data_IF_149176552404
#
_entry.id   IF_149176552404
#
_cell.length_a   1.000
_cell.length_b   1.000
_cell.length_c   1.000
_cell.angle_alpha   90.00
_cell.angle_beta   90.00
_cell.angle_gamma   90.00
#
_symmetry.space_group_name_H-M   'P 1'
#
loop_
_entity.id
_entity.type
_entity.pdbx_description
1 polymer ?
#
# COMPACT_ATOMS: atom_id res chain seq x y z
N UNK A 1 -23.30 -6.41 -2.63
CA UNK A 1 -22.27 -6.02 -2.17
C UNK A 1 -20.87 -6.58 -2.30
N UNK A 2 -19.40 -6.30 -2.86
CA UNK A 2 -18.50 -6.50 -2.56
C UNK A 2 -17.48 -6.92 -1.24
N UNK A 3 -17.15 -5.64 -0.80
CA UNK A 3 -16.14 -5.42 0.34
C UNK A 3 -16.90 -5.92 1.21
N UNK A 4 -16.41 -6.76 2.37
CA UNK A 4 -17.09 -7.51 3.58
C UNK A 4 -18.42 -8.10 3.32
N UNK A 5 -18.43 -8.01 2.43
CA UNK A 5 -20.00 -9.36 1.77
C UNK A 5 -19.23 -10.42 1.26
N UNK A 6 -18.33 -10.68 -0.23
CA UNK A 6 -17.50 -11.29 -0.55
C UNK A 6 -16.31 -11.82 -0.48
N UNK A 7 -15.48 -10.90 0.12
CA UNK A 7 -14.22 -10.64 0.19
C UNK A 7 -14.11 -10.35 2.10
N UNK A 8 -13.02 -11.23 2.15
CA UNK A 8 -12.41 -11.11 3.97
C UNK A 8 -12.02 -9.39 3.71
N UNK A 9 -12.30 -8.99 5.17
CA UNK A 9 -11.68 -7.56 5.89
C UNK A 9 -10.38 -8.36 5.90
N UNK A 10 -9.68 -9.31 6.30
CA UNK A 10 -8.36 -9.81 6.70
C UNK A 10 -7.56 -9.51 5.38
N UNK A 11 -6.81 -8.65 5.36
CA UNK A 11 -5.71 -8.61 4.08
C UNK A 11 -4.44 -8.78 4.76
N UNK A 12 -3.43 -9.36 3.41
CA UNK A 12 -2.29 -10.03 3.71
C UNK A 12 -1.07 -9.41 2.84
N UNK A 13 -0.38 -8.40 3.40
CA UNK A 13 0.58 -8.15 2.33
C UNK A 13 1.25 -9.38 1.81
N UNK A 14 1.54 -9.47 0.73
CA UNK A 14 2.45 -10.92 -0.22
C UNK A 14 3.98 -9.97 -0.50
N UNK A 15 3.78 -8.72 -0.82
CA UNK A 15 5.28 -8.36 -1.15
C UNK A 15 4.84 -7.42 -1.93
N UNK A 16 6.39 -6.61 -2.31
CA UNK A 16 6.81 -5.70 -3.00
C UNK A 16 7.49 -5.56 -4.84
N UNK A 17 6.81 -5.58 -5.66
CA UNK A 17 6.91 -5.81 -6.84
C UNK A 17 7.60 -4.41 -7.23
N UNK A 18 8.58 -3.86 -7.64
CA UNK A 18 9.65 -2.84 -8.00
C UNK A 18 10.23 -2.77 -9.24
N UNK A 19 9.26 -4.35 -10.25
CA UNK A 19 9.96 -4.75 -11.37
C UNK A 19 10.65 -5.20 -11.78
N UNK A 20 11.88 -5.08 -10.39
CA UNK A 20 13.17 -5.52 -10.92
C UNK A 20 13.44 -6.53 -9.87
N UNK A 21 12.03 -6.76 -8.77
CA UNK A 21 12.07 -8.12 -7.91
C UNK A 21 12.28 -9.44 -8.02
N UNK A 22 12.77 -9.52 -7.18
CA UNK A 22 13.17 -11.88 -7.64
C UNK A 22 11.62 -12.56 -7.69
N UNK A 23 11.62 -13.49 -8.44
CA UNK A 23 10.93 -14.17 -8.71
C UNK A 23 10.61 -14.55 -7.29
N UNK A 24 9.30 -14.84 -7.19
CA UNK A 24 8.28 -15.13 -5.81
C UNK A 24 8.78 -16.68 -5.38
N UNK A 25 8.67 -17.04 -3.79
CA UNK A 25 8.98 -18.32 -3.52
C UNK A 25 7.69 -19.12 -4.07
N UNK A 26 8.72 -20.53 -4.47
CA UNK A 26 7.43 -21.32 -5.14
C UNK A 26 6.68 -21.76 -3.93
N UNK A 27 6.16 -22.03 -3.02
CA UNK A 27 4.98 -21.76 -1.82
C UNK A 27 4.03 -20.91 -1.55
N UNK A 28 4.63 -20.36 -2.53
CA UNK A 28 3.17 -19.01 -2.10
C UNK A 28 2.46 -18.86 -3.29
N UNK A 29 0.85 -18.72 -2.88
CA UNK A 29 -0.29 -18.76 -3.50
C UNK A 29 -0.41 -18.03 -5.10
N UNK A 30 -0.02 -16.54 -4.76
CA UNK A 30 0.47 -15.57 -5.49
C UNK A 30 1.62 -15.66 -5.99
N UNK A 31 1.23 -15.81 -7.51
CA UNK A 31 2.95 -15.88 -7.96
C UNK A 31 3.46 -15.02 -8.75
N UNK A 32 4.52 -14.42 -8.79
CA UNK A 32 4.63 -12.92 -9.61
C UNK A 32 6.13 -13.03 -9.18
N UNK A 33 6.55 -11.53 -9.67
CA UNK A 33 8.00 -10.68 -8.97
C UNK A 33 7.57 -9.79 -7.54
N UNK A 34 8.31 -10.14 -6.67
CA UNK A 34 8.27 -9.70 -5.38
C UNK A 34 9.32 -9.78 -4.08
N UNK A 35 9.31 -9.09 -3.51
CA UNK A 35 10.28 -8.98 -2.15
C UNK A 35 9.01 -9.13 -0.69
N UNK A 36 9.23 -10.72 -0.25
CA UNK A 36 8.66 -10.65 0.47
C UNK A 36 9.03 -10.76 2.00
N UNK A 37 10.30 -10.90 2.15
CA UNK A 37 11.11 -10.72 3.12
C UNK A 37 11.52 -8.69 3.69
N UNK A 38 11.22 -8.73 4.82
CA UNK A 38 11.62 -7.60 5.07
C UNK A 38 13.32 -7.19 4.98
N UNK A 39 14.06 -7.78 4.99
CA UNK A 39 15.11 -7.45 4.69
C UNK A 39 16.00 -7.45 3.45
N UNK A 40 15.28 -7.86 2.40
CA UNK A 40 15.26 -7.99 1.02
C UNK A 40 14.76 -6.68 0.57
N UNK A 41 13.77 -5.98 1.15
CA UNK A 41 12.81 -4.98 0.22
C UNK A 41 14.02 -4.08 0.42
N UNK A 42 13.88 -3.09 -0.78
CA UNK A 42 14.45 -2.13 -1.20
C UNK A 42 13.86 -0.81 -0.04
N UNK A 43 14.95 -0.15 0.44
CA UNK A 43 15.00 1.27 1.34
C UNK A 43 14.10 2.12 1.12
N UNK A 44 13.38 2.30 -0.17
CA UNK A 44 12.72 3.27 -0.44
C UNK A 44 10.88 2.85 -0.37
N UNK A 45 11.00 1.18 -0.59
CA UNK A 45 9.30 1.04 -0.13
C UNK A 45 9.49 0.71 1.39
N UNK A 46 10.77 0.69 1.84
CA UNK A 46 10.30 0.28 3.00
C UNK A 46 10.01 1.81 4.58
N UNK A 47 10.36 3.19 3.51
CA UNK A 47 10.09 4.48 3.73
C UNK A 47 8.55 4.72 3.69
N UNK A 48 8.16 4.15 2.51
CA UNK A 48 6.86 4.56 2.48
C UNK A 48 5.71 3.40 3.27
N UNK A 49 6.05 2.48 3.15
CA UNK A 49 5.07 1.45 3.92
C UNK A 49 5.21 2.24 5.43
N UNK A 50 6.61 2.30 5.87
CA UNK A 50 6.72 3.03 7.43
C UNK A 50 6.47 4.69 7.67
N UNK A 51 6.27 4.74 6.71
CA UNK A 51 5.55 6.68 6.62
C UNK A 51 4.74 6.91 6.06
N UNK A 52 4.12 6.02 5.44
CA UNK A 52 2.83 6.77 4.59
C UNK A 52 1.47 5.90 5.34
N UNK A 53 0.76 6.24 6.92
CA UNK A 53 0.35 5.80 7.07
C UNK A 53 -0.68 6.26 8.65
N UNK A 54 -2.04 6.25 8.70
CA UNK A 54 -2.80 6.74 10.08
C UNK A 54 -2.85 5.82 11.44
N UNK A 55 -1.97 4.39 11.25
CA UNK A 55 -2.17 3.71 12.47
C UNK A 55 -1.90 4.48 13.56
N UNK A 56 -2.47 4.15 14.65
CA UNK A 56 -2.36 4.28 15.81
C UNK A 56 -1.98 3.49 16.60
N UNK A 57 -1.49 3.51 18.02
CA UNK A 57 -1.11 2.24 19.09
C UNK A 57 -2.33 2.06 19.96
N UNK A 58 -3.21 1.37 19.73
CA UNK A 58 -4.32 0.81 20.63
C UNK A 58 -3.53 0.24 21.84
N UNK A 59 -4.76 -0.25 22.93
CA UNK A 59 -4.72 -1.15 24.11
C UNK A 59 -3.50 -2.28 24.10
N UNK A 60 -2.65 -2.64 25.09
CA UNK A 60 -2.13 -4.24 24.45
C UNK A 60 -0.91 -4.05 23.27
N UNK A 61 -0.67 -2.69 22.58
CA UNK A 61 0.20 -2.56 21.34
C UNK A 61 -0.36 -2.98 20.14
N UNK A 62 -2.00 -3.82 20.09
CA UNK A 62 -2.69 -3.96 18.72
C UNK A 62 -2.53 -2.39 18.35
N UNK A 63 -2.45 -2.72 16.77
CA UNK A 63 -2.78 -1.49 15.58
C UNK A 63 -4.17 -1.09 15.45
N UNK A 64 -4.73 0.08 15.23
CA UNK A 64 -5.52 0.25 14.91
C UNK A 64 -5.74 1.33 13.93
N UNK A 65 -6.34 1.00 12.70
CA UNK A 65 -6.25 1.94 11.62
C UNK A 65 -6.54 1.17 9.92
N UNK A 66 -6.40 1.51 8.59
CA UNK A 66 -6.61 0.91 8.04
C UNK A 66 -6.52 -1.01 8.09
N UNK A 67 -7.14 -1.18 7.82
CA UNK A 67 -5.80 -2.51 7.64
C UNK A 67 -5.00 -3.41 6.76
N UNK A 68 -4.83 -2.96 5.36
CA UNK A 68 -3.72 -2.86 4.81
C UNK A 68 -2.90 -2.41 5.16
N UNK A 69 -2.51 -0.91 5.55
CA UNK A 69 -1.72 -0.44 6.74
C UNK A 69 -1.43 -1.63 7.82
N UNK A 70 -2.22 -2.11 8.34
CA UNK A 70 -1.60 -2.85 9.59
C UNK A 70 -1.18 -4.26 9.08
N UNK A 71 -1.99 -4.35 7.91
CA UNK A 71 -1.32 -5.97 7.49
C UNK A 71 0.46 -5.78 7.05
N UNK A 72 0.89 -4.39 5.99
CA UNK A 72 1.47 -4.08 5.81
C UNK A 72 2.69 -3.81 6.93
N UNK A 73 2.57 -3.05 8.35
CA UNK A 73 3.18 -3.42 9.42
C UNK A 73 3.62 -4.02 10.05
N UNK A 74 2.70 -5.28 9.73
CA UNK A 74 2.85 -6.66 10.89
C UNK A 74 3.61 -7.66 9.72
N UNK A 75 3.39 -7.34 8.65
CA UNK A 75 4.35 -8.15 7.54
C UNK A 75 5.44 -7.70 7.34
N UNK A 76 5.73 -6.18 7.81
CA UNK A 76 7.27 -5.86 7.59
C UNK A 76 8.39 -5.57 8.51
N UNK A 77 7.02 -5.80 9.76
CA UNK A 77 7.50 -5.99 11.56
C UNK A 77 7.51 -4.88 11.58
N UNK A 78 7.17 -3.69 11.03
CA UNK A 78 7.39 -2.28 12.01
C UNK A 78 7.11 -2.26 13.54
N UNK A 79 7.74 -1.78 14.11
CA UNK A 79 7.01 -1.32 15.60
C UNK A 79 6.65 0.01 15.17
N UNK A 80 5.31 0.34 16.09
CA UNK A 80 4.99 1.97 15.99
C UNK A 80 4.76 2.45 17.46
N UNK A 81 5.75 3.31 17.73
CA UNK A 81 6.02 4.43 18.43
C UNK A 81 4.74 5.01 18.72
N UNK A 82 4.71 5.78 19.92
CA UNK A 82 3.81 6.72 20.77
C UNK A 82 3.58 7.59 19.65
N UNK A 83 4.87 8.15 19.51
CA UNK A 83 4.46 9.12 18.20
C UNK A 83 4.43 9.14 16.78
N UNK A 84 3.83 8.17 16.49
CA UNK A 84 3.86 7.85 15.39
C UNK A 84 4.83 7.52 14.42
N UNK A 85 5.91 7.38 15.21
CA UNK A 85 7.45 7.00 14.25
C UNK A 85 7.70 5.25 14.18
N UNK A 86 7.87 4.65 13.12
CA UNK A 86 7.51 3.47 12.37
C UNK A 86 9.25 3.18 12.79
N UNK A 87 9.38 1.93 13.21
CA UNK A 87 10.57 1.40 13.43
C UNK A 87 11.10 -0.05 12.67
N UNK A 88 12.09 -0.19 12.35
CA UNK A 88 12.22 -1.64 12.05
C UNK A 88 14.61 -1.29 11.43
N UNK A 89 14.69 -2.45 12.33
CA UNK A 89 15.94 -2.62 12.26
C UNK A 89 16.45 -1.41 13.10
N UNK A 90 17.71 -0.26 12.52
CA UNK A 90 17.99 0.63 12.37
C UNK A 90 17.55 2.04 11.97
N UNK A 91 16.31 1.64 11.09
CA UNK A 91 15.34 2.52 10.57
C UNK A 91 14.22 2.94 11.44
N UNK A 92 14.42 4.41 11.15
CA UNK A 92 13.19 4.92 12.07
C UNK A 92 12.89 5.87 10.73
N UNK A 93 11.38 6.10 11.13
CA UNK A 93 10.36 7.12 10.26
C UNK A 93 10.03 7.55 11.02
N UNK A 94 9.81 8.96 10.94
CA UNK A 94 9.28 9.99 11.82
C UNK A 94 7.88 11.08 11.12
N UNK A 95 6.70 10.40 11.21
CA UNK A 95 5.84 11.39 10.05
C UNK A 95 6.35 13.16 10.91
N UNK A 96 6.04 14.00 9.79
CA UNK A 96 5.98 15.51 10.07
C UNK A 96 4.39 16.15 10.17
N UNK A 97 3.82 15.75 8.57
CA UNK A 97 2.91 16.49 8.08
C UNK A 97 1.87 15.24 7.12
N UNK A 98 0.60 14.93 7.54
CA UNK A 98 -0.28 13.57 6.90
C UNK A 98 -1.33 15.06 5.97
N UNK A 99 -1.24 13.92 4.90
CA UNK A 99 -2.34 14.29 3.75
C UNK A 99 -2.78 12.99 3.59
N UNK A 100 -4.30 12.92 4.60
CA UNK A 100 -4.77 11.74 4.95
C UNK A 100 -5.55 11.42 3.53
N UNK A 101 -5.87 9.86 3.40
CA UNK A 101 -6.62 9.19 2.24
C UNK A 101 -7.87 10.35 2.06
N UNK A 102 -7.95 10.79 0.81
CA UNK A 102 -9.21 10.90 0.18
C UNK A 102 -10.01 10.15 -1.12
N UNK A 103 -11.15 9.31 -0.56
CA UNK A 103 -12.23 9.05 -1.60
C UNK A 103 -11.98 8.97 -3.02
N UNK A 104 -11.76 10.42 -3.22
CA UNK A 104 -12.09 11.37 -4.22
C UNK A 104 -10.09 11.17 -4.91
N UNK A 105 -9.55 11.75 -4.06
CA UNK A 105 -8.32 11.70 -4.32
C UNK A 105 -7.05 10.07 -4.92
N UNK A 106 -7.88 9.21 -3.89
CA UNK A 106 -7.52 7.83 -3.65
C UNK A 106 -5.86 7.34 -3.65
N UNK A 107 -5.50 8.23 -2.72
CA UNK A 107 -4.26 8.56 -2.05
C UNK A 107 -4.00 8.96 -1.18
N UNK A 108 -2.64 8.68 -0.31
CA UNK A 108 -2.36 9.04 1.16
C UNK A 108 -0.95 10.07 1.12
N UNK A 109 -0.44 10.99 1.16
CA UNK A 109 0.88 11.31 1.22
C UNK A 109 1.23 12.02 2.64
N UNK A 110 2.47 11.89 2.80
CA UNK A 110 3.24 11.81 4.43
C UNK A 110 4.34 12.51 3.75
N UNK A 111 4.62 13.30 4.49
CA UNK A 111 6.42 14.28 4.55
C UNK A 111 6.80 13.94 6.21
N UNK A 112 8.05 12.91 5.86
CA UNK A 112 8.70 12.46 7.11
C UNK A 112 10.32 12.45 7.04
N UNK A 113 10.67 12.46 8.36
CA UNK A 113 11.93 12.68 8.53
C UNK A 113 12.51 11.12 8.54
N UNK A 114 13.57 10.71 8.37
CA UNK A 114 14.13 9.57 7.81
C UNK A 114 15.82 9.17 8.82
N UNK A 115 15.89 8.39 10.21
CA UNK A 115 16.92 8.05 10.54
C UNK A 115 18.35 8.05 9.48
N UNK A 116 19.34 9.03 9.97
CA UNK A 116 20.48 8.77 9.21
C UNK A 116 20.18 9.90 7.43
N UNK A 117 19.13 10.40 7.54
CA UNK A 117 19.04 11.32 6.35
C UNK A 117 19.07 12.63 6.94
N UNK A 118 19.49 13.89 6.39
CA UNK A 118 19.40 15.44 6.78
C UNK A 118 18.30 15.90 5.85
N UNK A 119 17.87 15.31 5.02
CA UNK A 119 16.87 16.30 4.24
C UNK A 119 15.61 15.11 4.53
N UNK A 120 14.22 15.96 4.40
CA UNK A 120 12.68 14.73 4.39
C UNK A 120 12.69 14.46 3.31
N UNK A 121 11.80 13.23 3.50
CA UNK A 121 11.25 12.96 2.35
C UNK A 121 9.66 13.19 2.07
N UNK A 122 8.73 13.40 1.32
CA UNK A 122 7.61 12.83 0.84
C UNK A 122 7.45 11.88 0.49
N UNK A 123 6.24 11.22 0.84
CA UNK A 123 6.17 9.20 0.63
C UNK A 123 4.46 9.68 0.32
N UNK A 124 4.35 8.83 -0.50
CA UNK A 124 3.08 8.61 -1.22
C UNK A 124 2.65 7.34 -1.47
N UNK A 125 1.36 6.73 -0.70
CA UNK A 125 0.89 5.58 -1.57
C UNK A 125 -0.82 5.99 -2.28
N UNK A 126 -1.12 4.82 -2.79
CA UNK A 126 -2.77 4.50 -3.62
C UNK A 126 -2.68 4.74 -4.80
N UNK A 127 -3.85 4.40 -5.25
CA UNK A 127 -4.67 3.63 -6.20
C UNK A 127 -3.74 3.65 -7.72
N UNK A 128 -3.23 2.80 -8.50
CA UNK A 128 -2.33 2.67 -9.21
C UNK A 128 -2.51 3.79 -10.66
N UNK A 129 -3.72 4.44 -10.68
CA UNK A 129 -4.14 5.31 -11.83
C UNK A 129 -4.47 6.65 -10.97
N UNK A 130 -4.14 6.52 -10.05
CA UNK A 130 -4.51 7.84 -9.12
C UNK A 130 -2.96 8.47 -9.01
N UNK A 131 -2.02 7.51 -8.17
CA UNK A 131 -1.01 8.16 -8.15
C UNK A 131 0.51 8.30 -9.60
N UNK A 132 -0.16 7.20 -10.29
CA UNK A 132 0.60 7.03 -11.79
C UNK A 132 0.95 8.97 -12.39
N UNK A 133 -0.33 9.73 -12.78
CA UNK A 133 0.39 11.12 -13.08
C UNK A 133 0.92 11.69 -11.98
N UNK A 134 1.15 11.71 -10.65
CA UNK A 134 1.96 12.47 -9.42
C UNK A 134 3.85 12.37 -9.64
N UNK A 135 3.72 10.50 -10.63
CA UNK A 135 5.40 10.24 -10.93
C UNK A 135 6.51 10.86 -12.17
N UNK A 136 7.59 11.15 -11.49
CA UNK A 136 8.33 11.60 -12.55
C UNK A 136 8.61 11.16 -13.93
N UNK A 137 8.94 10.11 -13.84
CA UNK A 137 8.47 8.54 -14.57
C UNK A 137 7.68 7.56 -14.49
N UNK A 138 6.91 7.34 -15.22
CA UNK A 138 6.23 6.35 -15.35
C UNK A 138 7.09 4.98 -16.47
N UNK A 139 7.45 4.50 -15.30
CA UNK A 139 8.16 2.77 -16.03
C UNK A 139 7.08 2.04 -17.08
N UNK A 140 7.62 1.16 -17.96
CA UNK A 140 6.88 0.75 -19.06
C UNK A 140 5.79 -0.40 -18.93
N UNK A 141 6.07 -0.90 -17.79
CA UNK A 141 5.41 -2.33 -17.65
C UNK A 141 4.67 -1.70 -16.87
N UNK A 142 4.47 -0.65 -15.70
CA UNK A 142 3.73 0.22 -14.90
C UNK A 142 2.19 -0.90 -14.97
N UNK A 143 1.23 -0.08 -15.88
CA UNK A 143 0.23 -0.87 -15.98
C UNK A 143 0.00 -2.45 -16.33
N UNK A 144 1.04 -3.25 -17.24
CA UNK A 144 0.69 -4.46 -16.83
C UNK A 144 1.07 -5.33 -16.00
N UNK A 145 1.81 -4.47 -14.67
CA UNK A 145 2.31 -5.53 -13.64
C UNK A 145 1.38 -4.93 -12.44
N UNK A 146 0.80 -4.12 -12.54
CA UNK A 146 -0.89 -3.67 -11.39
C UNK A 146 -1.53 -4.95 -12.38
N UNK A 147 -1.97 -4.84 -13.54
CA UNK A 147 -3.35 -5.32 -13.91
C UNK A 147 -2.74 -6.89 -13.57
N UNK A 148 -1.90 -7.42 -13.97
CA UNK A 148 -1.22 -8.69 -13.34
C UNK A 148 -1.82 -9.31 -12.18
N UNK A 149 -1.51 -8.30 -11.18
CA UNK A 149 -1.87 -8.83 -9.63
C UNK A 149 -3.52 -8.41 -9.78
N UNK A 150 -3.85 -7.53 -9.99
CA UNK A 150 -5.05 -7.24 -9.97
C UNK A 150 -6.24 -8.31 -10.69
N UNK A 151 -5.69 -8.93 -11.51
CA UNK A 151 -6.90 -9.61 -12.34
C UNK A 151 -6.45 -11.23 -11.42
N UNK A 152 -5.63 -11.27 -10.44
CA UNK A 152 -5.47 -12.36 -9.41
C UNK A 152 -6.22 -12.21 -8.10
N UNK A 153 -7.09 -11.43 -8.33
CA UNK A 153 -7.82 -10.92 -7.20
C UNK A 153 -6.97 -9.85 -6.13
N UNK A 154 -5.70 -9.68 -6.23
CA UNK A 154 -5.04 -8.85 -5.28
C UNK A 154 -5.68 -8.08 -4.89
N UNK A 155 -5.27 -6.42 -4.22
CA UNK A 155 -5.50 -5.09 -4.14
C UNK A 155 -4.09 -4.61 -4.48
N UNK A 156 -3.71 -3.87 -5.18
CA UNK A 156 -2.73 -3.49 -5.59
C UNK A 156 -2.31 -1.28 -5.15
N UNK A 157 -1.97 -1.40 -4.30
CA UNK A 157 -1.31 0.41 -4.18
C UNK A 157 0.43 0.29 -4.69
N UNK A 158 -0.15 1.56 -4.97
CA UNK A 158 1.68 1.99 -6.09
C UNK A 158 2.41 3.04 -4.71
N UNK A 159 3.66 2.51 -4.40
CA UNK A 159 4.76 3.20 -3.39
C UNK A 159 5.23 4.17 -4.20
N UNK A 160 5.27 5.59 -3.83
CA UNK A 160 6.44 6.54 -4.63
C UNK A 160 7.04 7.12 -3.42
N UNK A 161 7.80 8.20 -3.93
CA UNK A 161 8.85 8.42 -2.74
C UNK A 161 9.55 9.83 -3.50
N UNK A 162 9.62 11.05 -2.54
CA UNK A 162 10.52 12.02 -3.21
C UNK A 162 11.31 12.76 -2.14
N UNK A 163 12.56 12.81 -2.04
CA UNK A 163 13.37 13.51 -1.66
C UNK A 163 13.04 14.97 -1.79
N UNK A 164 13.07 15.67 -0.68
CA UNK A 164 12.89 17.22 -0.42
C UNK A 164 14.23 18.06 -0.03
N UNK A 165 13.72 19.19 -0.47
CA UNK A 165 15.08 19.76 -0.22
C UNK A 165 15.51 20.26 1.40
N UNK A 166 16.96 20.32 1.86
CA UNK A 166 16.87 20.37 3.14
C UNK A 166 16.19 21.26 3.91
N UNK A 167 16.11 22.58 3.48
CA UNK A 167 15.51 23.56 4.11
C UNK A 167 13.70 23.66 3.94
N UNK A 168 12.88 22.84 3.65
CA UNK A 168 11.81 22.30 3.48
C UNK A 168 10.92 22.44 4.61
N UNK A 169 10.03 23.60 4.89
CA UNK A 169 9.01 23.83 5.53
C UNK A 169 7.84 22.81 5.30
N UNK A 170 7.70 21.92 6.02
CA UNK A 170 6.16 20.86 5.61
C UNK A 170 5.53 21.83 6.56
N UNK A 171 5.60 22.39 7.39
CA UNK A 171 4.11 23.27 8.15
C UNK A 171 3.59 24.04 7.58
N UNK A 172 3.92 25.00 6.32
CA UNK A 172 3.19 25.56 5.33
C UNK A 172 2.66 25.13 3.77
N UNK A 173 2.94 23.49 3.55
CA UNK A 173 3.06 22.96 2.67
C UNK A 173 2.13 22.69 1.94
N UNK A 174 1.50 23.07 0.60
CA UNK A 174 -0.47 22.48 0.49
C UNK A 174 0.27 21.20 -0.36
N UNK A 175 -1.25 20.40 -0.61
CA UNK A 175 -0.88 19.27 -0.75
C UNK A 175 -0.53 19.09 -2.49
N UNK A 176 -0.86 19.95 -3.02
CA UNK A 176 -0.64 19.89 -4.37
C UNK A 176 1.05 20.73 -4.63
N UNK A 177 1.09 20.99 -3.93
CA UNK A 177 2.90 21.72 -4.06
C UNK A 177 3.91 20.05 -3.47
N UNK A 178 3.29 19.42 -2.68
CA UNK A 178 3.75 18.07 -2.32
C UNK A 178 3.72 16.96 -3.49
N UNK A 179 2.59 17.33 -3.74
CA UNK A 179 2.12 15.56 -5.34
C UNK A 179 2.33 15.72 -6.11
N UNK A 180 3.95 16.17 -6.04
CA UNK A 180 4.60 15.85 -7.59
C UNK A 180 5.50 15.42 -7.65
N UNK A 181 6.31 15.19 -8.89
CA UNK A 181 7.32 14.50 -9.30
C UNK A 181 8.26 13.58 -8.04
N UNK A 182 7.20 12.09 -7.92
CA UNK A 182 7.51 10.79 -7.30
C UNK A 182 8.51 10.53 -8.11
N UNK A 183 8.82 9.44 -7.63
CA UNK A 183 9.87 8.36 -7.67
C UNK A 183 8.90 7.23 -7.31
N UNK A 184 8.85 6.56 -8.44
CA UNK A 184 8.47 5.15 -8.09
C UNK A 184 8.90 4.12 -7.09
N UNK A 185 8.40 3.57 -5.79
CA UNK A 185 9.18 2.59 -5.03
C UNK A 185 8.27 1.25 -5.05
N UNK A 186 8.08 1.09 -6.34
CA UNK A 186 6.82 -0.48 -6.42
C UNK A 186 5.69 -0.43 -6.31
N UNK A 187 5.04 -1.85 -5.87
CA UNK A 187 3.68 -1.59 -5.79
C UNK A 187 3.52 -2.98 -4.75
N UNK A 188 3.00 -2.29 -3.63
CA UNK A 188 2.46 -3.04 -2.77
C UNK A 188 1.50 -4.09 -3.02
N UNK A 189 1.11 -5.25 -2.89
CA UNK A 189 0.75 -6.17 -3.80
C UNK A 189 -0.04 -6.84 -2.11
N UNK A 190 -1.35 -6.55 -2.09
CA UNK A 190 -2.39 -7.37 -0.76
C UNK A 190 -3.24 -8.80 -1.46
N UNK A 191 -2.94 -9.76 -0.82
CA UNK A 191 -3.66 -10.75 -0.92
C UNK A 191 -5.52 -10.38 -0.13
N UNK A 192 -6.48 -10.53 -1.12
CA UNK A 192 -7.69 -10.18 -0.35
C UNK A 192 -8.46 -11.35 -0.75
N UNK A 193 -8.46 -11.95 -0.16
CA UNK A 193 -9.30 -13.67 -0.15
C UNK A 193 -11.21 -13.14 -0.31
N UNK A 194 -11.35 -14.27 -1.06
CA UNK A 194 -13.16 -14.36 -0.98
C UNK A 194 -12.97 -15.30 0.46
N UNK A 195 -14.83 -14.71 1.21
CA UNK A 195 -14.58 -15.12 2.39
C UNK A 195 -15.45 -16.56 2.41
N UNK A 196 -15.15 -17.03 2.86
CA UNK A 196 -14.78 -18.82 3.02
C UNK A 196 -16.29 -19.03 2.82
N UNK A 197 -17.12 -19.89 1.68
CA UNK A 197 -17.95 -20.07 1.43
C UNK A 197 -19.01 -19.62 0.55
N UNK A 198 -18.55 -17.96 0.21
CA UNK A 198 -18.99 -16.92 -0.81
C UNK A 198 -18.72 -17.81 -2.42
N UNK A 199 -17.65 -18.74 -2.67
CA UNK A 199 -17.76 -19.22 -3.81
C UNK A 199 -18.24 -20.14 -3.90
N UNK A 200 -18.72 -21.09 -3.28
CA UNK A 200 -19.91 -22.26 -2.75
C UNK A 200 -21.06 -21.46 -3.37
N UNK A 201 -21.76 -20.44 -2.61
CA UNK A 201 -22.45 -19.58 -2.44
C UNK A 201 -23.10 -19.45 -3.83
N UNK A 202 -22.11 -18.29 -4.43
CA UNK A 202 -22.34 -17.96 -6.31
C UNK A 202 -22.71 -19.13 -6.90
N UNK A 203 -21.94 -20.46 -6.64
CA UNK A 203 -21.87 -21.30 -7.46
C UNK A 203 -23.29 -21.96 -7.52
N UNK A 204 -24.04 -22.23 -6.32
CA UNK A 204 -25.35 -22.77 -5.85
C UNK A 204 -26.45 -21.85 -6.48
N UNK A 205 -26.33 -20.47 -6.13
CA UNK A 205 -27.04 -19.53 -7.15
C UNK A 205 -27.45 -19.61 -8.48
N UNK A 206 -26.09 -19.30 -9.26
CA UNK A 206 -26.28 -19.77 -10.21
C UNK A 206 -26.83 -21.43 -10.96
N UNK A 207 -26.61 -22.44 -10.41
CA UNK A 207 -26.47 -23.76 -10.72
C UNK A 207 -28.27 -23.70 -10.43
N UNK A 208 -28.92 -22.72 -10.03
CA UNK A 208 -30.26 -22.88 -9.16
C UNK A 208 -30.95 -21.14 -10.55
N UNK A 209 -30.28 -21.10 -11.43
CA UNK A 209 -30.75 -20.38 -12.58
C UNK A 209 -31.27 -18.54 -11.82
N UNK A 210 -30.48 -18.33 -10.70
CA UNK A 210 -30.92 -16.95 -9.87
C UNK A 210 -29.51 -16.38 -11.06
N UNK A 211 -30.05 -14.87 -10.79
CA UNK A 211 -29.26 -14.21 -11.58
C UNK A 211 -28.47 -13.46 -10.65
N UNK A 212 -27.48 -13.55 -10.77
CA UNK A 212 -26.31 -12.66 -9.62
C UNK A 212 -25.85 -11.39 -10.36
N UNK A 213 -25.54 -10.56 -9.50
CA UNK A 213 -25.23 -9.32 -9.88
C UNK A 213 -24.37 -8.76 -8.78
N UNK A 214 -23.08 -8.15 -9.17
CA UNK A 214 -22.25 -7.34 -7.81
C UNK A 214 -22.29 -5.99 -8.46
N UNK A 215 -23.29 -5.18 -7.14
CA UNK A 215 -23.15 -3.83 -6.76
C UNK A 215 -21.78 -3.35 -6.15
N UNK A 216 -20.79 -2.27 -5.92
CA UNK A 216 -19.94 -2.60 -5.12
C UNK A 216 -19.82 -0.91 -5.67
N UNK A 217 -19.22 -0.27 -5.08
CA UNK A 217 -18.76 0.81 -4.53
C UNK A 217 -17.07 0.86 -5.48
N UNK A 218 -16.03 0.04 -5.61
CA UNK A 218 -14.92 -0.40 -5.94
C UNK A 218 -14.78 0.31 -7.29
N UNK A 219 -13.88 0.80 -7.42
CA UNK A 219 -13.50 1.04 -9.03
C UNK A 219 -13.71 0.00 -9.84
N UNK A 220 -14.38 0.46 -10.96
CA UNK A 220 -14.67 -0.32 -12.37
C UNK A 220 -13.78 0.46 -13.30
N UNK A 221 -12.53 -0.75 -13.21
CA UNK A 221 -11.53 -0.49 -15.23
C UNK A 221 -11.86 -1.85 -15.18
#
# INVERSE_FOLDING_TARGET
>A
DKTGTLTSEEYKLVGVDTLNAPAAPKNKTIKGNYFSSPSEMPVESMWVVGGCHSLIRGKYGKLIGDSLESAAFQQMHFKLNSDKSATYGDISITPIKEYHFSSELKRMTVVCNVSGRTQPIAVIKGAPEAVQPLLTTVPSDYKQAYLKYARRGCRVLVLGYRILEFNYDPSTAKRDDIEKNFIFAGFAIFDAPLKRGSEDTVVELLKSQHRVIIITGDGVN
#
